data_IF_870444123212
#
_entry.id   IF_870444123212
#
_cell.length_a   1.000
_cell.length_b   1.000
_cell.length_c   1.000
_cell.angle_alpha   90.00
_cell.angle_beta   90.00
_cell.angle_gamma   90.00
#
_symmetry.space_group_name_H-M   'P 1'
#
loop_
_entity.id
_entity.type
_entity.pdbx_description
1 polymer ?
#
# COMPACT_ATOMS: atom_id res chain seq x y z
N UNK A 1 -19.43 -7.19 2.07
CA UNK A 1 -18.69 -8.74 1.57
C UNK A 1 -18.00 -8.82 2.93
N UNK A 2 -17.55 -8.35 4.53
CA UNK A 2 -17.68 -9.56 5.24
C UNK A 2 -18.46 -10.45 5.53
N UNK A 3 -19.64 -9.38 5.84
CA UNK A 3 -20.85 -10.40 6.22
C UNK A 3 -21.24 -11.98 5.67
N UNK A 4 -20.69 -11.84 4.33
CA UNK A 4 -21.03 -12.83 3.82
C UNK A 4 -19.44 -14.43 3.94
N UNK A 5 -18.68 -14.40 4.03
CA UNK A 5 -17.13 -14.70 4.07
C UNK A 5 -17.99 -16.30 4.79
N UNK A 6 -18.17 -15.81 6.47
CA UNK A 6 -18.18 -16.85 7.05
C UNK A 6 -19.03 -17.93 6.50
N UNK A 7 -20.16 -17.26 6.06
CA UNK A 7 -21.42 -18.33 5.51
C UNK A 7 -20.88 -19.03 3.86
N UNK A 8 -20.11 -18.37 3.39
CA UNK A 8 -19.54 -18.80 2.12
C UNK A 8 -18.65 -20.44 2.42
N UNK A 9 -17.72 -19.51 3.85
CA UNK A 9 -16.67 -21.28 4.00
C UNK A 9 -17.25 -22.15 4.61
N UNK A 10 -18.48 -22.27 5.20
CA UNK A 10 -19.22 -23.12 5.99
C UNK A 10 -19.74 -23.83 4.72
N UNK A 11 -20.25 -23.08 3.97
CA UNK A 11 -21.38 -23.82 2.84
C UNK A 11 -19.74 -24.71 1.51
N UNK A 12 -19.08 -23.66 1.70
CA UNK A 12 -17.80 -24.74 0.99
C UNK A 12 -17.49 -25.90 1.45
N UNK A 13 -17.46 -25.89 2.96
CA UNK A 13 -16.57 -27.14 3.85
C UNK A 13 -17.53 -28.49 3.63
N UNK A 14 -18.86 -28.06 3.83
CA UNK A 14 -20.27 -28.87 3.53
C UNK A 14 -20.07 -29.28 1.78
N UNK A 15 -19.09 -29.31 1.53
CA UNK A 15 -18.59 -29.66 -0.17
C UNK A 15 -20.08 -29.29 -1.34
N UNK A 16 -20.55 -27.41 -0.59
CA UNK A 16 -21.11 -27.44 -1.62
C UNK A 16 -20.57 -26.46 -3.31
N UNK A 17 -20.96 -26.41 -4.06
CA UNK A 17 -20.67 -25.90 -5.24
C UNK A 17 -20.73 -24.60 -5.34
N UNK A 18 -19.38 -24.03 -5.94
CA UNK A 18 -19.13 -22.41 -5.54
C UNK A 18 -19.93 -21.19 -6.86
N UNK A 19 -20.54 -21.96 -7.55
CA UNK A 19 -21.79 -21.02 -8.23
C UNK A 19 -22.99 -21.49 -8.02
N UNK A 20 -22.86 -22.72 -6.79
CA UNK A 20 -24.43 -22.32 -6.17
C UNK A 20 -23.93 -21.95 -5.31
N UNK A 21 -23.23 -21.22 -4.24
CA UNK A 21 -22.87 -20.26 -2.97
C UNK A 21 -23.22 -18.89 -3.53
N UNK A 22 -22.67 -18.95 -5.03
CA UNK A 22 -22.98 -17.44 -5.68
C UNK A 22 -24.32 -16.99 -5.77
N UNK A 23 -25.18 -18.06 -6.60
CA UNK A 23 -26.26 -17.74 -6.67
C UNK A 23 -27.65 -17.85 -5.50
N UNK A 24 -27.12 -18.72 -4.38
CA UNK A 24 -27.78 -18.32 -3.04
C UNK A 24 -27.77 -17.10 -2.93
N UNK A 25 -26.64 -16.15 -2.78
CA UNK A 25 -26.35 -15.26 -2.25
C UNK A 25 -26.62 -14.01 -2.92
N UNK A 26 -26.85 -14.19 -3.71
CA UNK A 26 -26.92 -12.97 -5.04
C UNK A 26 -25.52 -12.31 -5.32
N UNK A 27 -24.34 -13.15 -5.32
CA UNK A 27 -22.64 -12.95 -5.50
C UNK A 27 -22.62 -13.40 -6.18
N UNK A 28 -21.18 -12.82 -7.42
CA UNK A 28 -20.55 -13.13 -8.28
C UNK A 28 -19.74 -13.77 -8.15
N UNK A 29 -19.84 -15.49 -9.03
CA UNK A 29 -18.81 -16.42 -8.38
C UNK A 29 -17.59 -16.14 -8.21
N UNK A 30 -16.77 -15.11 -8.47
CA UNK A 30 -15.76 -14.84 -8.66
C UNK A 30 -15.39 -14.06 -7.39
N UNK A 31 -15.97 -13.68 -6.95
CA UNK A 31 -15.94 -13.44 -5.03
C UNK A 31 -16.16 -14.27 -4.31
N UNK A 32 -17.05 -15.28 -4.32
CA UNK A 32 -17.35 -17.20 -3.40
C UNK A 32 -15.67 -17.52 -3.70
N UNK A 33 -15.28 -17.50 -5.09
CA UNK A 33 -13.75 -18.09 -5.44
C UNK A 33 -12.97 -17.31 -4.85
N UNK A 34 -12.64 -15.91 -4.56
CA UNK A 34 -11.35 -14.84 -4.38
C UNK A 34 -11.96 -15.39 -2.18
N UNK A 35 -12.88 -15.24 -1.75
CA UNK A 35 -13.54 -15.60 -0.35
C UNK A 35 -12.59 -17.49 0.03
N UNK A 36 -12.35 -18.43 -0.93
CA UNK A 36 -12.16 -19.75 -0.27
C UNK A 36 -10.41 -19.53 -0.69
N UNK A 37 -9.87 -19.09 -1.59
CA UNK A 37 -8.52 -18.78 -2.20
C UNK A 37 -8.05 -17.86 -0.59
N UNK A 38 -8.71 -17.41 -0.65
CA UNK A 38 -8.44 -16.31 1.05
C UNK A 38 -8.33 -17.38 2.49
N UNK A 39 -9.01 -17.95 2.85
CA UNK A 39 -9.14 -18.91 3.66
C UNK A 39 -8.65 -19.75 3.87
N UNK A 40 -8.19 -20.67 2.74
CA UNK A 40 -7.33 -21.76 2.74
C UNK A 40 -5.61 -20.60 2.79
N UNK A 41 -5.80 -19.56 2.41
CA UNK A 41 -4.55 -18.91 2.44
C UNK A 41 -4.28 -18.54 3.78
N UNK A 42 -4.95 -18.12 4.87
CA UNK A 42 -4.97 -17.46 6.24
C UNK A 42 -5.54 -17.91 7.54
N UNK A 43 -6.42 -19.35 6.81
CA UNK A 43 -7.31 -19.85 8.11
C UNK A 43 -7.65 -19.12 8.82
N UNK A 44 -8.24 -17.31 8.33
CA UNK A 44 -9.52 -16.59 9.02
C UNK A 44 -10.09 -15.57 7.94
N UNK A 45 -10.99 -15.80 8.52
CA UNK A 45 -12.10 -14.56 8.22
C UNK A 45 -11.99 -13.42 7.92
N UNK A 46 -11.33 -12.60 8.63
CA UNK A 46 -10.52 -11.19 8.35
C UNK A 46 -9.89 -11.03 6.79
N UNK A 47 -9.92 -9.64 7.06
CA UNK A 47 -9.31 -9.09 6.08
C UNK A 47 -7.71 -9.37 6.01
N UNK A 48 -7.00 -9.49 5.03
CA UNK A 48 -5.53 -9.55 5.19
C UNK A 48 -4.98 -8.36 6.06
N UNK A 49 -4.25 -8.42 6.48
CA UNK A 49 -3.56 -6.93 6.89
C UNK A 49 -3.02 -6.70 6.05
N UNK A 50 -3.13 -5.34 5.27
CA UNK A 50 -2.49 -4.46 4.31
C UNK A 50 -1.35 -4.23 4.46
N UNK A 51 -0.19 -4.62 3.69
CA UNK A 51 1.36 -3.95 4.01
C UNK A 51 1.34 -2.94 3.96
N UNK A 52 1.10 -1.98 4.79
CA UNK A 52 1.08 -0.54 4.61
C UNK A 52 2.64 -0.11 5.22
N UNK A 53 3.22 0.54 3.94
CA UNK A 53 4.61 1.45 4.99
C UNK A 53 3.80 2.01 5.83
N UNK A 54 4.72 1.96 7.16
CA UNK A 54 4.52 3.05 8.26
C UNK A 54 5.16 4.34 8.00
N UNK A 55 4.22 5.35 7.78
CA UNK A 55 5.24 6.22 7.41
C UNK A 55 5.90 7.04 8.54
N UNK A 56 7.25 6.32 8.62
CA UNK A 56 8.51 6.67 9.91
C UNK A 56 9.22 7.67 9.98
N UNK A 57 9.07 8.37 8.71
CA UNK A 57 10.14 10.13 8.66
C UNK A 57 9.82 11.15 9.48
N UNK A 58 8.95 11.29 10.06
CA UNK A 58 8.06 12.35 11.31
C UNK A 58 8.19 11.35 12.59
N UNK A 59 8.38 10.10 12.73
CA UNK A 59 8.48 9.63 13.71
C UNK A 59 8.87 10.14 15.53
N UNK A 60 8.94 10.41 16.02
CA UNK A 60 9.45 10.91 17.27
C UNK A 60 11.34 10.66 17.48
N UNK A 61 10.95 9.48 17.30
CA UNK A 61 12.54 8.67 17.78
C UNK A 61 13.29 8.99 16.33
N UNK A 62 12.86 9.49 15.10
CA UNK A 62 13.78 9.59 13.93
C UNK A 62 14.21 11.39 14.24
N UNK A 63 13.14 12.07 14.69
CA UNK A 63 13.08 13.54 14.96
C UNK A 63 14.15 13.75 15.97
N UNK A 64 14.22 12.73 17.39
CA UNK A 64 15.01 12.93 18.78
C UNK A 64 16.33 13.08 17.83
N UNK A 65 16.65 11.74 17.23
CA UNK A 65 18.13 11.40 16.44
C UNK A 65 18.74 12.70 15.64
N UNK A 66 17.54 13.02 14.88
CA UNK A 66 18.13 14.04 14.03
C UNK A 66 18.77 15.10 14.82
N UNK A 67 17.68 15.65 15.49
CA UNK A 67 17.98 16.78 16.56
C UNK A 67 19.83 16.53 17.54
N UNK A 68 19.53 15.48 17.69
CA UNK A 68 20.75 14.92 18.46
C UNK A 68 22.15 14.58 17.71
N UNK A 69 21.93 14.77 16.39
CA UNK A 69 23.09 14.48 15.56
C UNK A 69 23.31 16.11 14.80
N UNK A 70 22.39 16.88 14.67
CA UNK A 70 22.64 17.80 14.39
C UNK A 70 22.19 19.45 14.95
N UNK A 71 23.52 19.37 15.47
CA UNK A 71 23.26 20.36 17.13
C UNK A 71 23.14 21.70 16.41
N UNK A 72 23.78 22.26 15.43
CA UNK A 72 24.56 23.54 14.95
C UNK A 72 23.78 23.78 13.22
N UNK A 73 23.29 24.94 12.56
CA UNK A 73 23.78 25.56 11.68
C UNK A 73 24.20 25.01 10.81
N UNK A 74 26.29 24.84 11.04
CA UNK A 74 26.68 24.37 9.88
C UNK A 74 27.03 23.38 10.59
N UNK A 75 26.47 22.62 11.30
CA UNK A 75 26.32 21.21 10.88
C UNK A 75 25.43 20.52 10.30
N UNK A 76 24.09 21.39 10.39
CA UNK A 76 23.18 21.18 9.29
C UNK A 76 23.60 21.52 7.45
N UNK A 77 24.27 22.44 7.47
CA UNK A 77 24.78 22.70 6.22
C UNK A 77 25.47 21.68 5.47
N UNK A 78 26.57 21.47 6.52
CA UNK A 78 27.31 20.06 5.70
C UNK A 78 26.31 19.09 5.71
N UNK A 79 26.45 18.44 6.56
CA UNK A 79 24.83 17.56 6.12
C UNK A 79 23.90 17.41 5.11
N UNK A 80 23.52 18.39 4.73
CA UNK A 80 22.97 18.89 3.79
C UNK A 80 23.74 18.68 2.20
N UNK A 81 25.09 19.18 2.35
CA UNK A 81 25.90 19.27 1.33
C UNK A 81 26.49 17.80 0.91
N UNK A 82 26.78 17.29 1.96
CA UNK A 82 26.71 15.38 1.79
C UNK A 82 25.56 14.96 1.39
N UNK A 83 24.53 15.07 1.96
CA UNK A 83 23.13 14.17 0.96
C UNK A 83 23.15 15.05 -0.64
N UNK A 84 23.29 15.91 -0.57
CA UNK A 84 23.14 16.65 -2.04
C UNK A 84 23.86 15.85 -3.11
N UNK A 85 25.49 15.76 -2.42
CA UNK A 85 26.41 14.69 -3.21
C UNK A 85 26.51 13.50 -3.29
N UNK A 86 25.91 12.71 -2.26
CA UNK A 86 25.41 11.54 -2.37
C UNK A 86 24.16 10.87 -3.46
N UNK A 87 23.60 11.86 -3.73
CA UNK A 87 22.08 11.97 -4.68
C UNK A 87 22.95 11.27 -6.21
N UNK A 88 22.50 10.14 -7.02
CA UNK A 88 23.49 10.01 -8.36
C UNK A 88 23.06 10.56 -9.05
N UNK A 89 23.61 11.24 -9.89
CA UNK A 89 23.26 11.83 -11.36
C UNK A 89 21.75 10.81 -12.24
N UNK A 90 22.12 10.07 -11.99
CA UNK A 90 20.74 8.83 -12.65
C UNK A 90 19.63 8.87 -12.11
N UNK A 91 19.55 8.92 -10.71
CA UNK A 91 18.54 9.34 -9.71
C UNK A 91 18.17 10.16 -9.81
N UNK A 92 18.40 11.13 -10.14
CA UNK A 92 18.15 12.81 -10.45
C UNK A 92 17.29 12.77 -11.96
N UNK A 93 18.05 12.27 -13.06
CA UNK A 93 17.57 12.01 -14.40
C UNK A 93 16.18 11.23 -14.50
N UNK A 94 16.24 10.12 -13.29
CA UNK A 94 14.60 9.42 -13.00
C UNK A 94 13.81 10.38 -12.41
N UNK A 95 13.98 11.21 -11.70
CA UNK A 95 12.95 12.10 -10.72
C UNK A 95 12.42 13.29 -11.99
N UNK A 96 13.48 13.60 -12.67
CA UNK A 96 13.01 14.84 -14.14
C UNK A 96 11.92 13.56 -14.83
N UNK A 97 12.42 13.20 -15.16
CA UNK A 97 10.93 11.94 -15.67
C UNK A 97 10.46 11.61 -15.46
N UNK A 98 9.90 10.99 -14.41
CA UNK A 98 8.53 10.85 -13.99
C UNK A 98 7.96 12.10 -13.90
N UNK A 99 8.61 13.11 -12.66
CA UNK A 99 7.60 14.61 -13.16
C UNK A 99 7.23 14.58 -14.04
N UNK A 100 7.56 14.51 -15.43
CA UNK A 100 7.06 15.27 -16.86
C UNK A 100 5.66 14.17 -17.17
N UNK A 101 5.98 12.74 -16.64
CA UNK A 101 4.76 11.79 -16.57
C UNK A 101 3.56 11.73 -15.51
N UNK A 102 4.21 12.24 -14.35
CA UNK A 102 3.06 12.92 -13.19
C UNK A 102 2.28 14.27 -13.34
N UNK A 103 3.10 15.04 -14.05
CA UNK A 103 2.36 16.39 -14.66
C UNK A 103 1.42 16.04 -15.24
N UNK A 104 1.91 15.22 -16.49
CA UNK A 104 0.83 14.88 -17.46
C UNK A 104 -0.83 13.91 -16.88
N UNK A 105 -0.15 13.22 -16.21
CA UNK A 105 -1.23 12.88 -15.49
C UNK A 105 -2.02 13.52 -14.20
N UNK A 106 -1.59 14.58 -13.93
CA UNK A 106 -2.40 15.22 -12.88
C UNK A 106 -3.08 16.24 -13.86
N UNK A 107 -3.00 16.34 -15.22
CA UNK A 107 -3.74 17.15 -16.16
C UNK A 107 -4.68 16.19 -16.75
N UNK A 108 -3.90 14.81 -17.24
CA UNK A 108 -5.64 14.33 -17.43
C UNK A 108 -7.03 14.21 -16.46
N UNK A 109 -6.17 14.09 -14.98
CA UNK A 109 -6.98 14.29 -14.33
C UNK A 109 -7.83 15.55 -13.64
N UNK A 110 -7.89 16.49 -14.45
CA UNK A 110 -7.60 17.98 -13.85
C UNK A 110 -8.13 18.30 -12.43
N UNK A 111 -6.57 17.81 -12.33
CA UNK A 111 -6.87 17.77 -10.49
C UNK A 111 -7.12 16.60 -9.79
N UNK A 112 -7.75 15.62 -9.87
CA UNK A 112 -8.56 14.82 -9.13
C UNK A 112 -7.17 14.01 -8.81
N UNK A 113 -7.16 12.65 -7.99
CA UNK A 113 -6.42 11.78 -7.48
C UNK A 113 -6.21 11.39 -8.71
N UNK A 114 -4.60 11.06 -9.12
CA UNK A 114 -3.92 9.97 -9.61
C UNK A 114 -3.07 8.82 -9.09
N UNK A 115 -2.83 7.57 -9.58
CA UNK A 115 -1.67 7.06 -9.23
C UNK A 115 -0.48 6.64 -10.25
#
# INVERSE_FOLDING_TARGET
MKEFRPAIIRMHERGVEKCEIGRLFGIHEATVRKAIKRFKETESNEDRPGKSLKKTARSQGNVQRARRMIQTVESLKRALRKAWNEISVDTLRGIVDNFSKRLKKCIDANGCHFE
#
